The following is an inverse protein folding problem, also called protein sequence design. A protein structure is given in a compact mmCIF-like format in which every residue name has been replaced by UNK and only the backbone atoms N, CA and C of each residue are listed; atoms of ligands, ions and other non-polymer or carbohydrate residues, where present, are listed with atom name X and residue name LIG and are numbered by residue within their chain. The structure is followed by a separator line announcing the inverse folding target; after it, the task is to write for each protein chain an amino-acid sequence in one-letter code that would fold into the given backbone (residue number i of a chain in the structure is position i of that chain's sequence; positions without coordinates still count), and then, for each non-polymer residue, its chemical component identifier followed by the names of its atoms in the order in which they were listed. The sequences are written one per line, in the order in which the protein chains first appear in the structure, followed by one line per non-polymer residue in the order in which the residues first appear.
data_IF_796673329496
#
_entry.id   IF_796673329496
#
_cell.length_a   1.000
_cell.length_b   1.000
_cell.length_c   1.000
_cell.angle_alpha   90.00
_cell.angle_beta   90.00
_cell.angle_gamma   90.00
#
_symmetry.space_group_name_H-M   'P 1'
#
loop_
_entity.id
_entity.type
_entity.pdbx_description
1 polymer ?
#
# COMPACT_ATOMS: atom_id res chain seq x y z
N UNK A 1 20.83 10.56 -28.62
CA UNK A 1 20.40 10.39 -27.95
C UNK A 1 20.15 10.36 -27.72
N UNK A 2 20.60 10.01 -27.55
CA UNK A 2 20.06 9.20 -27.35
C UNK A 2 19.95 9.47 -26.81
N UNK A 3 20.10 9.25 -27.08
CA UNK A 3 19.26 9.29 -26.23
C UNK A 3 19.75 8.62 -25.95
N UNK A 4 20.20 8.77 -25.06
CA UNK A 4 20.74 8.09 -25.02
C UNK A 4 21.54 8.20 -24.66
N UNK A 5 21.38 8.85 -25.24
CA UNK A 5 21.93 9.00 -24.64
C UNK A 5 22.94 9.39 -24.24
N UNK A 6 22.04 10.05 -24.31
CA UNK A 6 22.19 10.51 -24.25
C UNK A 6 21.94 10.03 -23.68
N UNK A 7 21.75 10.26 -23.68
CA UNK A 7 21.17 9.46 -22.94
C UNK A 7 22.33 9.12 -22.46
N UNK A 8 22.68 8.37 -22.54
CA UNK A 8 23.45 8.55 -22.09
C UNK A 8 23.99 8.78 -21.92
N UNK A 9 24.55 9.44 -22.57
CA UNK A 9 25.09 10.32 -21.77
C UNK A 9 24.43 10.78 -21.77
N UNK A 10 24.09 11.20 -21.72
CA UNK A 10 23.28 11.51 -20.99
C UNK A 10 22.98 10.75 -20.07
N UNK A 11 22.99 9.74 -20.96
CA UNK A 11 22.43 8.51 -20.33
C UNK A 11 23.58 8.60 -18.86
N UNK A 12 24.45 8.59 -19.19
CA UNK A 12 25.45 8.71 -17.66
C UNK A 12 24.83 9.41 -16.85
N UNK A 13 24.29 10.79 -17.56
CA UNK A 13 23.79 12.49 -16.89
C UNK A 13 22.15 11.77 -16.55
N UNK A 14 21.81 10.81 -17.22
CA UNK A 14 20.10 10.99 -16.70
C UNK A 14 20.08 9.61 -16.60
N UNK A 15 20.71 8.25 -16.28
CA UNK A 15 20.13 7.24 -16.72
C UNK A 15 19.35 7.08 -15.61
N UNK A 16 19.71 7.15 -14.17
CA UNK A 16 19.05 7.03 -13.32
C UNK A 16 17.63 7.68 -13.44
N UNK A 17 17.01 8.92 -14.17
CA UNK A 17 15.71 9.29 -14.90
C UNK A 17 15.25 7.88 -15.45
N UNK A 18 15.81 7.23 -16.61
CA UNK A 18 15.73 6.62 -17.56
C UNK A 18 14.83 5.27 -16.32
N UNK A 19 16.02 4.74 -15.79
CA UNK A 19 15.68 3.42 -14.80
C UNK A 19 14.40 3.49 -13.81
N UNK A 20 13.76 5.19 -13.22
CA UNK A 20 12.67 5.08 -12.36
C UNK A 20 11.90 4.80 -12.76
N UNK A 21 11.01 4.00 -12.00
CA UNK A 21 9.80 3.07 -11.96
C UNK A 21 8.82 4.07 -11.07
N UNK A 22 8.34 4.76 -11.62
CA UNK A 22 6.97 5.56 -11.32
C UNK A 22 6.02 4.80 -10.49
N UNK A 23 5.41 5.83 -9.56
CA UNK A 23 4.34 5.17 -8.80
C UNK A 23 3.30 5.09 -9.86
N UNK A 24 2.60 5.74 -10.27
CA UNK A 24 1.50 5.37 -11.43
C UNK A 24 1.61 4.03 -12.35
N UNK A 25 3.57 3.66 -12.97
CA UNK A 25 3.89 2.83 -13.40
C UNK A 25 3.24 1.59 -12.42
N UNK A 26 3.94 1.88 -11.18
CA UNK A 26 3.55 0.88 -10.40
C UNK A 26 2.05 0.17 -10.35
N UNK A 27 1.53 1.38 -9.88
CA UNK A 27 0.07 1.48 -10.16
C UNK A 27 -0.82 0.35 -11.53
N UNK A 28 -0.05 0.98 -12.09
CA UNK A 28 -0.92 0.26 -13.65
C UNK A 28 -0.26 -1.03 -13.70
N UNK A 29 0.75 -1.72 -13.18
CA UNK A 29 0.87 -2.39 -13.24
C UNK A 29 0.48 -3.59 -12.26
N UNK A 30 -0.34 -2.90 -11.41
CA UNK A 30 -0.88 -3.69 -9.79
C UNK A 30 0.20 -4.63 -9.33
N UNK A 31 1.18 -3.55 -9.04
CA UNK A 31 2.05 -3.51 -7.87
C UNK A 31 1.66 -2.94 -6.94
N UNK A 32 0.90 -1.59 -7.00
CA UNK A 32 0.44 -0.95 -5.84
C UNK A 32 -0.84 -1.09 -6.31
N UNK A 33 -1.52 -0.86 -5.11
CA UNK A 33 -3.26 -0.50 -5.56
C UNK A 33 -3.69 0.70 -5.16
N UNK A 34 -4.12 1.58 -5.76
CA UNK A 34 -4.65 2.77 -5.50
C UNK A 34 -5.57 2.55 -4.86
N UNK A 35 -6.17 3.10 -3.40
CA UNK A 35 -6.61 3.05 -2.05
C UNK A 35 -7.35 4.71 -1.95
N UNK A 36 -7.06 5.44 -2.56
CA UNK A 36 -6.84 6.68 -2.32
C UNK A 36 -8.67 7.11 -1.83
N UNK A 37 -9.55 6.56 -2.39
CA UNK A 37 -10.79 7.11 -2.23
C UNK A 37 -11.35 7.13 -1.14
N UNK A 38 -11.20 5.42 -0.70
CA UNK A 38 -11.64 5.08 0.89
C UNK A 38 -10.67 5.71 2.14
N UNK A 39 -9.85 5.74 1.60
CA UNK A 39 -8.84 6.23 2.60
C UNK A 39 -9.01 7.97 2.88
N UNK A 40 -9.68 8.36 2.07
CA UNK A 40 -10.61 9.74 2.29
C UNK A 40 -11.24 9.69 3.30
N UNK A 41 -12.30 8.85 2.96
CA UNK A 41 -12.88 8.98 4.23
C UNK A 41 -12.42 7.85 5.63
N UNK A 42 -11.71 7.35 5.52
CA UNK A 42 -10.66 6.99 6.56
C UNK A 42 -9.55 8.55 7.47
N UNK A 43 -10.10 9.54 6.72
CA UNK A 43 -9.33 10.54 7.18
C UNK A 43 -8.18 10.75 6.51
N UNK A 44 -7.54 9.85 5.60
CA UNK A 44 -6.23 10.82 5.33
C UNK A 44 -6.35 11.94 3.82
N UNK A 45 -5.37 12.66 4.22
CA UNK A 45 -5.02 13.56 3.10
C UNK A 45 -4.26 13.89 2.04
N UNK A 46 -3.68 12.15 2.20
CA UNK A 46 -2.44 12.37 0.78
C UNK A 46 -2.84 11.15 0.23
N UNK A 47 -2.57 11.09 -1.29
CA UNK A 47 -2.90 9.57 -1.69
C UNK A 47 -2.35 8.34 -1.16
N UNK A 48 -2.90 7.35 -1.00
CA UNK A 48 -3.16 6.29 -0.43
C UNK A 48 -2.85 5.11 -1.47
N UNK A 49 -1.82 4.10 -1.35
CA UNK A 49 -1.96 2.90 -2.43
C UNK A 49 -0.76 2.02 -1.26
N UNK A 50 -1.13 0.59 -1.45
CA UNK A 50 -1.09 -1.03 -1.05
C UNK A 50 -0.17 -1.40 -1.45
N UNK A 51 0.69 -1.80 -1.18
CA UNK A 51 1.47 -3.45 -2.14
C UNK A 51 0.47 -4.33 -2.39
N UNK A 52 0.86 -4.68 -3.68
CA UNK A 52 -0.07 -6.43 -3.99
C UNK A 52 -0.06 -7.19 -2.68
N UNK A 53 1.53 -7.26 -1.96
CA UNK A 53 1.40 -8.39 -0.61
C UNK A 53 0.93 -7.84 0.21
N UNK A 54 0.50 -6.33 0.15
CA UNK A 54 -0.44 -6.30 1.62
C UNK A 54 -1.87 -5.92 1.54
N UNK A 55 -2.24 -6.01 0.25
CA UNK A 55 -3.75 -6.20 -0.50
C UNK A 55 -3.70 -7.77 -0.14
N UNK A 56 -3.14 -8.29 -0.96
CA UNK A 56 -3.76 -10.30 -0.70
C UNK A 56 -3.52 -10.68 0.62
N UNK A 57 -2.44 -10.06 1.52
CA UNK A 57 -2.49 -10.62 2.96
C UNK A 57 -4.26 -10.07 3.48
N UNK A 58 -4.55 -8.91 3.70
CA UNK A 58 -5.20 -7.75 4.33
C UNK A 58 -6.84 -7.76 3.55
N UNK A 59 -6.58 -7.60 2.35
CA UNK A 59 -7.87 -7.17 2.38
C UNK A 59 -8.33 -8.03 0.99
N UNK A 60 -7.96 -8.72 0.58
CA UNK A 60 -8.34 -10.04 -1.02
C UNK A 60 -9.29 -10.63 -0.69
N UNK A 61 -10.33 -11.19 -0.83
CA UNK A 61 -11.57 -11.65 -0.21
C UNK A 61 -12.49 -11.70 -1.47
N UNK A 62 -12.51 -13.75 -1.43
CA UNK A 62 -13.60 -13.85 -2.49
C UNK A 62 -14.86 -14.64 -1.67
N UNK A 63 -16.17 -14.37 -2.79
CA UNK A 63 -17.20 -14.98 -2.76
C UNK A 63 -17.05 -16.61 -1.85
N UNK A 64 -15.81 -17.37 -3.02
CA UNK A 64 -15.20 -18.64 -1.92
C UNK A 64 -14.90 -18.35 -0.79
N UNK A 65 -14.52 -17.49 0.15
CA UNK A 65 -13.39 -17.43 1.01
C UNK A 65 -15.01 -17.27 1.59
N UNK A 66 -16.15 -16.11 1.62
CA UNK A 66 -16.78 -16.29 2.47
C UNK A 66 -17.83 -17.68 2.67
N UNK A 67 -18.44 -18.51 1.19
CA UNK A 67 -18.37 -20.01 1.66
C UNK A 67 -17.56 -20.84 2.38
N UNK A 68 -16.53 -20.25 2.52
CA UNK A 68 -15.36 -21.72 3.43
C UNK A 68 -14.97 -21.15 4.17
N UNK A 69 -15.06 -19.61 4.96
CA UNK A 69 -14.39 -19.23 6.45
C UNK A 69 -15.83 -18.89 6.58
N UNK A 70 -15.75 -17.16 6.94
CA UNK A 70 -17.16 -16.18 7.27
C UNK A 70 -17.23 -15.28 6.19
N UNK A 71 -18.48 -14.84 6.28
CA UNK A 71 -18.75 -13.39 5.23
C UNK A 71 -18.05 -12.37 5.27
N UNK A 72 -17.49 -11.83 4.93
CA UNK A 72 -16.93 -10.35 4.85
C UNK A 72 -16.87 -10.49 2.91
N UNK A 73 -16.17 -8.92 2.96
CA UNK A 73 -16.13 -8.22 1.62
C UNK A 73 -14.85 -7.71 1.95
N UNK A 74 -14.19 -7.24 0.10
CA UNK A 74 -12.88 -6.56 0.29
C UNK A 74 -12.84 -4.96 0.59
N UNK A 75 -14.09 -4.30 0.61
CA UNK A 75 -14.48 -3.23 1.20
C UNK A 75 -14.50 -2.89 2.49
N UNK A 76 -15.01 -3.64 3.25
CA UNK A 76 -14.46 -3.75 4.44
C UNK A 76 -13.40 -3.96 4.85
N UNK A 77 -13.05 -4.76 4.41
CA UNK A 77 -11.17 -5.56 5.00
C UNK A 77 -10.79 -3.89 4.42
N UNK A 78 -10.63 -3.37 3.43
CA UNK A 78 -9.72 -2.22 3.17
C UNK A 78 -10.11 -0.82 4.10
N UNK A 79 -11.78 -1.39 4.70
CA UNK A 79 -11.85 0.20 5.34
C UNK A 79 -11.20 -0.48 7.15
N UNK A 80 -10.91 -1.54 7.45
CA UNK A 80 -10.14 -1.77 8.81
C UNK A 80 -8.63 -1.87 8.82
N UNK A 81 -8.42 -1.91 6.95
CA UNK A 81 -6.77 -1.22 7.27
C UNK A 81 -6.73 0.04 7.41
N UNK A 82 -7.24 0.58 6.82
CA UNK A 82 -7.00 2.15 6.96
C UNK A 82 -7.39 2.40 7.68
N UNK A 83 -8.54 2.32 8.72
CA UNK A 83 -9.39 2.98 9.61
C UNK A 83 -7.82 2.68 10.86
N UNK A 84 -7.03 1.62 10.81
CA UNK A 84 -6.36 1.20 11.58
C UNK A 84 -5.09 1.60 11.54
N UNK A 85 -4.64 2.13 10.20
CA UNK A 85 -3.71 2.97 9.93
C UNK A 85 -3.84 4.66 10.39
N UNK A 86 -4.98 4.51 10.04
CA UNK A 86 -5.26 6.26 10.49
C UNK A 86 -5.34 6.44 11.76
N UNK A 87 -6.00 5.19 12.55
CA UNK A 87 -5.90 5.69 14.22
C UNK A 87 -3.87 5.52 14.77
N UNK A 88 -3.56 4.68 13.88
CA UNK A 88 -1.74 4.90 14.18
C UNK A 88 -1.39 6.10 14.03
N UNK A 89 -1.32 6.84 12.65
CA UNK A 89 -1.06 8.22 12.50
C UNK A 89 -1.18 9.24 13.78
N UNK A 90 -2.71 8.99 14.04
CA UNK A 90 -3.21 10.03 15.10
C UNK A 90 -2.10 9.84 16.53
N UNK A 91 -2.28 8.92 16.39
CA UNK A 91 -1.85 8.56 17.91
C UNK A 91 -0.39 8.97 18.11
N UNK A 92 0.56 8.40 16.91
CA UNK A 92 2.07 8.58 17.23
C UNK A 92 2.15 10.62 17.23
N UNK A 93 3.42 10.59 17.77
CA UNK A 93 3.95 12.38 17.87
C UNK A 93 5.42 12.25 17.20
N UNK A 94 5.80 11.07 16.45
CA UNK A 94 7.11 10.81 15.84
C UNK A 94 7.03 11.56 14.20
N UNK A 95 7.77 12.47 14.00
CA UNK A 95 7.95 12.72 12.64
C UNK A 95 8.54 11.93 11.73
N UNK A 96 8.56 10.68 12.14
CA UNK A 96 9.21 9.35 11.00
C UNK A 96 8.22 9.18 10.15
N UNK A 97 9.09 8.71 8.78
CA UNK A 97 8.37 8.77 7.85
C UNK A 97 7.90 7.39 7.46
N UNK A 98 8.17 6.34 8.80
CA UNK A 98 7.77 5.05 8.16
C UNK A 98 7.51 4.66 9.99
N UNK A 99 6.68 4.14 10.13
CA UNK A 99 5.46 3.33 11.17
C UNK A 99 5.29 2.13 10.83
N UNK A 100 5.04 1.34 11.97
CA UNK A 100 4.42 -0.13 11.95
C UNK A 100 2.86 0.21 12.46
N UNK A 101 2.06 -0.73 12.09
CA UNK A 101 0.49 -0.84 12.93
C UNK A 101 0.34 -2.01 12.94
N UNK A 102 -1.04 -2.64 13.56
CA UNK A 102 -1.36 -4.00 14.32
C UNK A 102 -3.09 -3.65 13.73
N UNK A 103 -3.38 -4.71 13.14
CA UNK A 103 -4.52 -4.74 12.93
C UNK A 103 -5.19 -6.27 13.30
N UNK A 104 -6.58 -7.11 13.55
CA UNK A 104 -6.96 -8.22 13.51
C UNK A 104 -7.74 -8.43 12.15
N UNK A 105 -7.11 -9.35 11.39
CA UNK A 105 -8.06 -9.56 9.87
C UNK A 105 -7.99 -11.14 10.10
N UNK A 106 -8.84 -11.87 9.18
CA UNK A 106 -9.18 -13.22 9.30
C UNK A 106 -8.13 -13.60 8.53
N UNK A 107 -7.43 -14.62 8.00
CA UNK A 107 -6.43 -15.12 6.94
C UNK A 107 -7.08 -15.40 5.67
N UNK A 108 -6.65 -15.11 4.59
CA UNK A 108 -7.00 -15.46 3.17
C UNK A 108 -6.66 -17.09 3.02
N UNK A 109 -6.91 -17.64 3.78
CA UNK A 109 -6.17 -19.07 3.86
C UNK A 109 -7.39 -20.39 2.99
N UNK A 110 -8.76 -19.79 3.29
CA UNK A 110 -9.60 -20.86 2.91
C UNK A 110 -9.88 -21.84 4.04
N UNK A 111 -9.47 -21.36 5.23
CA UNK A 111 -10.11 -22.24 6.31
C UNK A 111 -10.14 -21.55 7.56
N UNK A 112 -9.56 -20.43 7.74
CA UNK A 112 -9.57 -19.99 8.84
C UNK A 112 -10.68 -18.43 9.25
N UNK A 113 -11.58 -18.96 10.20
CA UNK A 113 -12.96 -18.22 10.64
C UNK A 113 -12.71 -17.19 11.82
N UNK A 114 -11.14 -17.00 12.56
CA UNK A 114 -11.60 -16.01 13.19
C UNK A 114 -9.86 -15.05 13.07
N UNK A 115 -10.21 -13.80 13.46
CA UNK A 115 -9.53 -12.81 13.05
C UNK A 115 -8.04 -13.05 13.93
N UNK A 116 -6.77 -12.81 13.02
CA UNK A 116 -5.33 -12.82 13.95
C UNK A 116 -4.83 -11.81 13.66
N UNK A 117 -4.25 -11.03 15.03
CA UNK A 117 -3.15 -10.29 14.88
C UNK A 117 -2.04 -10.18 13.65
N UNK A 118 -2.05 -9.03 12.72
CA UNK A 118 -0.98 -9.06 12.21
C UNK A 118 -0.33 -7.59 12.07
N UNK A 119 0.62 -7.99 11.30
CA UNK A 119 1.40 -6.39 11.08
C UNK A 119 1.51 -5.73 9.93
N UNK A 120 0.91 -4.35 9.71
CA UNK A 120 1.70 -3.91 8.18
C UNK A 120 3.15 -2.48 8.50
N UNK A 121 3.15 -2.13 7.52
CA UNK A 121 3.98 -1.21 7.71
C UNK A 121 3.43 0.17 6.73
N UNK A 122 3.28 1.60 6.88
CA UNK A 122 3.55 2.53 6.74
C UNK A 122 3.99 3.58 6.84
N UNK A 123 4.11 4.22 4.85
CA UNK A 123 5.73 4.94 4.97
C UNK A 123 5.09 6.26 4.05
N UNK A 124 5.32 7.08 4.57
CA UNK A 124 4.99 8.65 3.72
C UNK A 124 6.88 8.81 3.25
N UNK A 125 6.34 9.29 1.93
CA UNK A 125 7.47 10.01 0.85
C UNK A 125 7.00 10.30 -0.27
N UNK A 126 7.69 10.99 -0.75
CA UNK A 126 7.35 11.60 -2.01
C UNK A 126 6.71 10.94 -3.51
N UNK A 127 5.94 11.34 -4.06
CA UNK A 127 5.36 11.14 -5.02
C UNK A 127 5.97 11.45 -6.00
N UNK A 128 5.39 10.96 -7.61
CA UNK A 128 6.03 10.88 -8.82
C UNK A 128 6.43 12.66 -9.30
N UNK A 129 5.26 13.72 -8.85
CA UNK A 129 5.85 15.04 -8.52
C UNK A 129 6.34 15.75 -7.27
N UNK A 130 6.62 14.53 -6.39
CA UNK A 130 7.30 15.32 -4.90
C UNK A 130 5.62 15.07 -3.99
N UNK A 131 5.18 15.11 -4.56
CA UNK A 131 3.65 15.49 -3.54
C UNK A 131 3.81 14.62 -2.58
N UNK A 132 3.45 14.72 -1.13
CA UNK A 132 3.47 13.61 0.18
C UNK A 132 2.35 12.66 -0.51
N UNK A 133 3.03 10.91 -0.28
CA UNK A 133 2.02 9.87 -0.65
C UNK A 133 2.34 9.06 0.71
N UNK A 134 1.02 7.95 0.50
CA UNK A 134 1.25 7.18 1.67
C UNK A 134 1.58 5.83 1.31
N UNK A 135 2.15 4.25 1.56
CA UNK A 135 1.96 3.44 1.08
C UNK A 135 1.92 2.62 2.50
N UNK A 136 1.30 1.30 2.02
CA UNK A 136 1.07 0.35 3.10
C UNK A 136 1.57 -0.80 2.96
N UNK A 137 2.44 -1.35 3.40
CA UNK A 137 3.34 -2.52 2.62
C UNK A 137 3.29 -3.68 4.00
N UNK A 138 3.53 -5.05 3.76
CA UNK A 138 3.53 -5.92 4.56
C UNK A 138 5.29 -5.42 5.25
N UNK A 139 5.56 -5.75 6.38
CA UNK A 139 6.71 -5.50 7.53
C UNK A 139 7.77 -5.83 6.64
N UNK A 140 8.01 -6.92 5.52
CA UNK A 140 9.46 -7.45 5.50
C UNK A 140 9.44 -6.51 3.92
N UNK A 141 8.50 -5.64 3.23
CA UNK A 141 8.62 -4.50 2.27
C UNK A 141 9.24 -3.55 1.85
N UNK A 142 10.11 -3.52 1.23
CA UNK A 142 10.27 -1.96 1.28
C UNK A 142 9.58 -0.94 0.05
#
# INVERSE_FOLDING_TARGET
MSRQSQSNELAALFGEVIYSYTRAQAIADGVLIDVSELARDAGFRHPVAMTSGAWADCVAWSRENSDRQVHQDQTGRLWDVLWMASCAIRATRSAESEMFFELYRVPCDGRSTEAVLCQLKLVAGPGDQGEPVITVLLPGED
#
